data_IF_427740073419
#
_entry.id   IF_427740073419
#
_cell.length_a   1.000
_cell.length_b   1.000
_cell.length_c   1.000
_cell.angle_alpha   90.00
_cell.angle_beta   90.00
_cell.angle_gamma   90.00
#
_symmetry.space_group_name_H-M   'P 1'
#
loop_
_entity.id
_entity.type
_entity.pdbx_description
1 polymer ?
#
# COMPACT_ATOMS: atom_id res chain seq x y z
N UNK A 1 5.40 20.18 -6.87
CA UNK A 1 4.61 19.14 -6.17
C UNK A 1 4.70 18.28 -5.63
N UNK A 2 4.88 17.82 -4.36
CA UNK A 2 4.66 16.43 -3.66
C UNK A 2 4.23 15.31 -4.95
N UNK A 3 4.95 13.99 -4.22
CA UNK A 3 4.55 12.84 -5.08
C UNK A 3 3.54 12.49 -3.51
N UNK A 4 2.20 11.69 -3.97
CA UNK A 4 1.18 11.41 -3.29
C UNK A 4 1.69 10.67 -1.76
N UNK A 5 2.04 11.12 -0.58
CA UNK A 5 2.02 10.65 0.29
C UNK A 5 0.75 9.53 0.82
N UNK A 6 1.43 8.68 1.10
CA UNK A 6 0.64 7.12 1.52
C UNK A 6 0.28 7.58 2.86
N UNK A 7 -1.16 7.44 3.43
CA UNK A 7 -1.58 7.61 4.95
C UNK A 7 -2.00 6.48 5.06
N UNK A 8 -1.75 5.62 6.34
CA UNK A 8 -1.75 4.32 6.77
C UNK A 8 -2.33 4.53 8.23
N UNK A 9 -3.67 4.32 8.02
CA UNK A 9 -4.46 3.91 8.93
C UNK A 9 -4.69 2.40 9.88
N UNK A 10 -4.49 2.32 10.67
CA UNK A 10 -4.45 0.70 11.42
C UNK A 10 -5.01 0.65 13.05
N UNK A 11 -5.82 -0.30 13.36
CA UNK A 11 -6.09 -0.42 14.61
C UNK A 11 -4.76 -0.55 15.47
N UNK A 12 -4.27 -0.13 16.16
CA UNK A 12 -3.54 -0.43 17.54
C UNK A 12 -3.96 -1.21 18.73
N UNK A 13 -5.19 -0.81 19.22
CA UNK A 13 -6.44 -1.67 20.40
C UNK A 13 -7.33 -1.45 19.95
N UNK A 14 -8.41 -2.28 20.68
CA UNK A 14 -9.87 -2.27 20.81
C UNK A 14 -10.22 -1.10 20.88
N UNK A 15 -9.75 0.57 21.20
CA UNK A 15 -10.34 1.72 21.47
C UNK A 15 -9.45 2.73 20.56
N UNK A 16 -8.48 2.15 20.12
CA UNK A 16 -7.40 3.32 19.77
C UNK A 16 -7.20 2.48 17.98
N UNK A 17 -6.88 3.73 17.04
CA UNK A 17 -6.20 3.94 15.69
C UNK A 17 -4.84 4.53 15.55
N UNK A 18 -3.66 3.70 14.81
CA UNK A 18 -2.83 4.84 14.53
C UNK A 18 -2.60 5.25 13.44
N UNK A 19 -2.36 6.45 12.92
CA UNK A 19 -1.84 7.24 11.43
C UNK A 19 -0.63 7.61 10.71
N UNK A 20 -0.30 6.95 10.06
CA UNK A 20 1.15 7.17 9.92
C UNK A 20 0.97 7.73 8.25
N UNK A 21 1.55 8.58 8.37
CA UNK A 21 2.52 9.14 6.96
C UNK A 21 3.58 9.81 7.31
N UNK A 22 4.01 9.96 5.59
CA UNK A 22 5.30 11.07 5.40
C UNK A 22 5.06 12.58 5.85
N UNK A 23 5.74 13.20 7.20
CA UNK A 23 5.61 14.37 7.64
C UNK A 23 4.71 15.73 5.93
N UNK A 24 3.66 16.04 6.36
CA UNK A 24 3.25 16.46 5.38
C UNK A 24 2.35 17.26 6.46
N UNK A 25 2.53 18.64 5.88
CA UNK A 25 1.96 19.87 6.49
C UNK A 25 0.35 20.11 6.77
N UNK A 26 -0.22 19.83 5.60
CA UNK A 26 -1.71 19.66 5.15
C UNK A 26 -2.15 18.51 6.04
N UNK A 27 -2.05 17.39 6.19
CA UNK A 27 -2.34 16.26 6.49
C UNK A 27 -1.97 16.31 8.49
N UNK A 28 -0.88 17.05 8.90
CA UNK A 28 -0.54 17.53 10.53
C UNK A 28 -1.79 18.50 10.73
N UNK A 29 -2.45 19.22 9.93
CA UNK A 29 -3.29 20.27 9.95
C UNK A 29 -4.67 19.40 10.18
N UNK A 30 -4.93 18.41 9.62
CA UNK A 30 -6.09 17.98 9.41
C UNK A 30 -6.12 16.86 10.84
N UNK A 31 -4.72 16.12 11.07
CA UNK A 31 -4.88 15.24 12.38
C UNK A 31 -5.26 16.23 13.10
N UNK A 32 -4.63 17.46 13.68
CA UNK A 32 -5.11 18.38 15.14
C UNK A 32 -6.60 18.60 14.75
N UNK A 33 -7.43 18.79 14.01
CA UNK A 33 -8.64 18.75 13.62
C UNK A 33 -9.44 17.10 15.12
N UNK A 34 -8.65 16.42 14.98
CA UNK A 34 -9.39 14.88 15.30
C UNK A 34 -9.35 15.38 16.71
N UNK A 35 -10.11 15.31 17.35
CA UNK A 35 -9.95 14.94 19.11
C UNK A 35 -9.38 13.93 19.64
N UNK A 36 -8.35 14.31 20.72
CA UNK A 36 -7.97 13.26 21.20
C UNK A 36 -6.73 12.80 20.48
N UNK A 37 -6.74 13.27 18.90
CA UNK A 37 -5.66 12.89 18.32
C UNK A 37 -4.38 13.24 18.91
N UNK A 38 -2.83 12.78 19.18
CA UNK A 38 -1.70 12.48 19.70
C UNK A 38 -0.80 11.77 19.09
N UNK A 39 0.19 13.32 18.49
CA UNK A 39 1.43 12.20 18.11
C UNK A 39 2.14 11.64 18.55
N UNK A 40 2.49 9.88 18.77
CA UNK A 40 3.62 9.51 19.38
C UNK A 40 4.89 8.83 18.81
N UNK A 41 5.80 9.59 19.71
CA UNK A 41 7.36 9.86 19.53
C UNK A 41 7.86 8.67 19.07
N UNK A 42 7.35 7.57 19.97
CA UNK A 42 7.99 6.28 19.92
C UNK A 42 7.76 5.25 18.78
N UNK A 43 6.20 5.92 18.21
CA UNK A 43 5.70 5.23 17.25
C UNK A 43 5.72 5.37 16.07
N UNK A 44 6.00 7.04 15.84
CA UNK A 44 6.26 7.75 14.81
C UNK A 44 4.53 8.02 14.34
N UNK A 45 4.23 8.43 15.12
CA UNK A 45 2.31 7.88 14.54
C UNK A 45 1.72 8.82 15.30
N UNK A 46 0.40 9.40 14.62
CA UNK A 46 -0.74 9.95 15.49
C UNK A 46 -1.61 8.54 16.08
N UNK A 47 -1.68 8.94 17.36
CA UNK A 47 -2.59 7.56 17.60
C UNK A 47 -4.37 8.86 17.77
N UNK A 48 -5.03 7.93 17.41
CA UNK A 48 -6.40 9.16 17.43
C UNK A 48 -7.66 7.71 18.38
N UNK A 49 -8.50 8.05 19.20
CA UNK A 49 -9.35 7.51 19.49
C UNK A 49 -10.15 6.83 17.94
N UNK A 50 -10.44 5.39 18.27
CA UNK A 50 -11.91 4.71 17.68
C UNK A 50 -13.07 5.40 17.43
N UNK A 51 -13.22 6.37 18.85
CA UNK A 51 -14.60 6.94 18.60
C UNK A 51 -14.64 8.06 18.00
N UNK A 52 -13.93 8.15 17.50
CA UNK A 52 -13.37 9.54 16.03
C UNK A 52 -12.75 8.80 15.01
N UNK A 53 -13.17 7.62 14.49
CA UNK A 53 -13.36 7.17 13.00
C UNK A 53 -13.45 7.98 12.55
N UNK A 54 -15.18 8.03 12.65
CA UNK A 54 -15.65 8.58 11.15
C UNK A 54 -15.39 10.41 11.07
N UNK A 55 -14.91 10.92 12.15
CA UNK A 55 -14.22 12.27 12.09
C UNK A 55 -13.14 12.50 11.82
N UNK A 56 -12.40 11.38 11.64
CA UNK A 56 -10.59 11.27 11.19
C UNK A 56 -11.13 10.97 9.72
N UNK A 57 -11.64 10.01 8.99
CA UNK A 57 -12.06 9.51 7.67
C UNK A 57 -12.42 11.15 6.98
N UNK A 58 -13.12 11.53 8.17
CA UNK A 58 -13.67 12.85 6.94
C UNK A 58 -12.85 14.22 6.80
N UNK A 59 -12.00 13.81 7.74
CA UNK A 59 -10.37 14.65 7.61
C UNK A 59 -9.53 14.66 6.78
N UNK A 60 -9.49 13.38 6.84
CA UNK A 60 -8.58 12.29 5.58
C UNK A 60 -9.45 12.46 4.21
N UNK A 61 -10.60 12.78 4.21
CA UNK A 61 -11.34 12.98 3.13
C UNK A 61 -10.75 13.92 1.68
N UNK A 62 -9.63 14.70 1.39
CA UNK A 62 -8.60 15.26 0.88
C UNK A 62 -8.06 14.17 0.19
N UNK A 63 -7.27 13.05 1.20
CA UNK A 63 -6.71 12.20 0.54
C UNK A 63 -7.24 10.57 0.42
N UNK A 64 -8.61 10.08 -0.34
CA UNK A 64 -8.97 9.12 0.06
C UNK A 64 -8.50 8.23 -0.91
N UNK A 65 -7.41 8.39 -1.81
CA UNK A 65 -6.90 7.79 -3.02
C UNK A 65 -5.89 7.28 -2.54
N UNK A 66 -5.12 7.85 -1.51
CA UNK A 66 -4.02 7.32 -0.49
C UNK A 66 -3.97 6.83 0.71
N UNK A 67 -5.32 6.92 1.18
CA UNK A 67 -5.31 6.06 2.81
C UNK A 67 -5.88 5.07 2.43
N UNK A 68 -5.24 4.30 3.14
CA UNK A 68 -5.06 2.65 2.82
C UNK A 68 -5.70 2.15 4.85
N UNK A 69 -6.44 1.23 4.34
CA UNK A 69 -7.43 0.91 6.01
C UNK A 69 -7.43 0.03 6.39
N UNK A 70 -6.29 -1.03 7.33
CA UNK A 70 -6.26 -1.73 7.95
C UNK A 70 -7.22 -1.76 9.64
N UNK A 71 -8.37 -2.47 9.17
CA UNK A 71 -9.49 -2.41 10.46
C UNK A 71 -9.49 -4.38 10.65
N UNK A 72 -9.00 -5.28 10.22
CA UNK A 72 -9.50 -6.34 10.29
C UNK A 72 -8.47 -6.90 11.73
N UNK A 73 -7.48 -6.90 12.02
CA UNK A 73 -6.93 -7.12 13.27
C UNK A 73 -6.25 -6.52 14.38
N UNK A 74 -6.02 -6.02 15.73
CA UNK A 74 -4.75 -5.38 16.22
C UNK A 74 -3.51 -4.94 15.46
N UNK A 75 -2.91 -4.27 14.80
CA UNK A 75 -1.91 -4.83 14.31
C UNK A 75 -0.49 -4.25 15.05
N UNK A 76 0.46 -5.41 15.03
CA UNK A 76 1.45 -5.21 16.41
C UNK A 76 2.23 -3.95 16.07
N UNK A 77 2.73 -2.66 16.83
CA UNK A 77 3.32 -1.34 16.27
C UNK A 77 4.56 -1.25 15.56
N UNK A 78 5.19 -2.71 16.17
CA UNK A 78 6.91 -2.59 15.21
C UNK A 78 6.06 -2.90 13.88
N UNK A 79 5.46 -4.01 13.43
CA UNK A 79 4.66 -4.18 12.37
C UNK A 79 4.74 -2.83 11.10
N UNK A 80 3.75 -1.94 11.57
CA UNK A 80 3.33 -0.70 11.46
C UNK A 80 4.64 -0.12 11.26
N UNK A 81 5.57 0.20 12.23
CA UNK A 81 6.98 0.97 12.13
C UNK A 81 8.08 0.11 10.67
N UNK A 82 7.92 -1.09 10.71
CA UNK A 82 8.46 -2.06 10.10
C UNK A 82 7.94 -1.37 8.15
N UNK A 83 6.78 -1.38 8.31
CA UNK A 83 6.04 -1.70 6.88
C UNK A 83 6.59 -0.27 6.59
N UNK A 84 5.98 1.16 7.46
CA UNK A 84 6.59 2.28 6.77
C UNK A 84 8.21 2.86 6.45
N UNK A 85 9.20 2.39 7.53
CA UNK A 85 10.06 2.81 7.19
C UNK A 85 10.76 1.69 5.40
N UNK A 86 10.44 0.78 5.48
CA UNK A 86 10.51 -0.09 4.06
C UNK A 86 9.94 0.56 3.19
N UNK A 87 8.60 1.28 3.21
CA UNK A 87 8.09 2.29 2.04
C UNK A 87 8.52 3.57 1.92
N UNK A 88 9.09 3.86 3.06
CA UNK A 88 9.77 5.52 3.42
C UNK A 88 11.28 5.65 2.86
N UNK A 89 11.96 4.39 2.40
CA UNK A 89 13.15 4.21 1.65
C UNK A 89 13.09 3.74 0.64
N UNK A 90 11.99 3.61 -0.20
CA UNK A 90 11.76 3.13 -1.69
C UNK A 90 12.06 1.74 -1.70
N UNK A 91 12.07 0.67 -0.87
CA UNK A 91 12.81 -0.55 -0.85
C UNK A 91 11.91 -1.74 -0.23
N UNK A 92 10.82 -1.48 -0.89
CA UNK A 92 9.87 -2.96 -1.55
C UNK A 92 8.53 -3.07 -0.03
N UNK A 93 8.03 -4.04 0.46
CA UNK A 93 6.71 -4.67 -1.25
C UNK A 93 5.48 -4.06 -0.63
N UNK A 94 4.79 -4.09 -1.52
CA UNK A 94 3.56 -3.83 -1.55
C UNK A 94 2.40 -4.55 0.17
N UNK A 95 1.54 -3.84 0.80
CA UNK A 95 0.91 -5.17 1.43
C UNK A 95 0.13 -5.79 0.82
N UNK A 96 0.27 -7.27 1.30
CA UNK A 96 -0.81 -8.11 0.97
C UNK A 96 -2.32 -8.11 0.79
N UNK A 97 -2.31 -7.46 -0.38
CA UNK A 97 -3.89 -7.17 -0.97
C UNK A 97 -3.87 -8.58 -1.61
N UNK A 98 -4.90 -9.37 -1.42
CA UNK A 98 -5.04 -10.65 -2.38
C UNK A 98 -4.95 -11.06 -3.45
N UNK A 99 -4.55 -9.76 -4.29
CA UNK A 99 -3.86 -9.97 -5.36
C UNK A 99 -2.92 -9.43 -5.39
N UNK A 100 -1.96 -10.89 -6.54
CA UNK A 100 -0.79 -10.67 -6.25
C UNK A 100 -0.40 -9.57 -7.13
N UNK A 101 1.38 -8.38 -6.61
CA UNK A 101 1.36 -7.16 -7.58
C UNK A 101 1.23 -7.10 -8.67
N UNK A 102 1.93 -8.25 -9.72
CA UNK A 102 1.66 -9.16 -11.04
C UNK A 102 0.48 -8.68 -12.11
N UNK A 103 -0.33 -9.41 -10.90
CA UNK A 103 -1.66 -8.73 -11.49
C UNK A 103 -2.28 -8.08 -12.18
N UNK A 104 -1.96 -6.68 -10.89
CA UNK A 104 -2.59 -5.37 -10.60
C UNK A 104 -1.53 -4.78 -11.87
N UNK A 105 -0.29 -4.94 -11.68
CA UNK A 105 0.78 -4.59 -13.29
C UNK A 105 0.07 -4.90 -14.40
N UNK A 106 0.02 -6.33 -14.90
CA UNK A 106 -1.15 -6.50 -16.29
C UNK A 106 -2.64 -5.87 -16.67
N UNK A 107 -2.90 -5.55 -15.55
CA UNK A 107 -3.99 -5.32 -15.64
C UNK A 107 -4.20 -3.54 -16.20
N UNK A 108 -3.00 -3.05 -15.28
CA UNK A 108 -2.44 -1.25 -16.03
C UNK A 108 -1.92 -1.44 -16.79
N UNK A 109 -1.33 -2.14 -17.57
CA UNK A 109 -0.60 -1.68 -18.93
C UNK A 109 -1.55 -2.55 -20.11
N UNK A 110 -2.34 -3.72 -20.15
CA UNK A 110 -3.55 -4.16 -20.76
C UNK A 110 -2.60 -5.37 -22.18
N UNK A 111 -3.22 -6.00 -22.44
CA UNK A 111 -2.99 -7.30 -23.12
C UNK A 111 -1.93 -7.01 -23.88
N UNK A 112 -2.29 -6.17 -24.88
CA UNK A 112 -1.52 -5.41 -25.71
C UNK A 112 0.25 -5.23 -25.79
N UNK A 113 0.34 -4.77 -24.00
CA UNK A 113 1.90 -4.72 -23.37
C UNK A 113 2.32 -5.80 -22.81
N UNK A 114 1.48 -6.97 -22.25
CA UNK A 114 1.51 -7.67 -21.42
C UNK A 114 2.54 -8.47 -21.79
N UNK A 115 2.91 -8.99 -22.49
CA UNK A 115 4.03 -9.47 -23.05
C UNK A 115 5.72 -9.53 -23.04
N UNK A 116 5.60 -8.02 -23.59
CA UNK A 116 6.63 -6.93 -23.63
C UNK A 116 7.13 -6.68 -22.06
N UNK A 117 6.00 -6.31 -21.03
CA UNK A 117 6.70 -5.77 -19.94
C UNK A 117 7.11 -7.48 -19.18
N UNK A 118 6.51 -8.22 -19.61
CA UNK A 118 6.59 -9.71 -18.86
C UNK A 118 8.03 -9.94 -19.43
N UNK A 119 8.54 -10.17 -20.43
CA UNK A 119 9.83 -10.15 -20.98
C UNK A 119 11.08 -9.63 -20.21
N UNK A 120 10.32 -8.21 -20.03
CA UNK A 120 11.13 -7.14 -19.44
C UNK A 120 11.40 -7.49 -18.33
N UNK A 121 10.67 -7.63 -17.62
CA UNK A 121 10.32 -7.92 -15.98
C UNK A 121 10.95 -9.36 -15.97
N UNK A 122 11.25 -10.36 -16.11
CA UNK A 122 11.69 -11.28 -16.30
C UNK A 122 13.36 -11.57 -16.52
N UNK A 123 13.61 -11.04 -17.15
CA UNK A 123 15.03 -10.86 -17.40
C UNK A 123 15.88 -10.10 -15.99
N UNK A 124 14.83 -9.17 -15.84
CA UNK A 124 15.64 -8.88 -13.75
C UNK A 124 15.45 -8.88 -12.79
N UNK A 125 14.14 -10.17 -12.78
CA UNK A 125 13.77 -10.58 -11.82
C UNK A 125 14.19 -11.96 -11.62
N UNK A 126 15.03 -12.73 -13.01
CA UNK A 126 15.12 -13.90 -13.28
C UNK A 126 16.36 -14.32 -11.57
N UNK A 127 16.42 -15.07 -11.12
CA UNK A 127 17.31 -15.39 -10.18
C UNK A 127 18.47 -15.81 -10.63
N UNK A 128 18.67 -16.29 -11.71
CA UNK A 128 19.97 -15.78 -12.07
C UNK A 128 20.62 -14.57 -12.45
N UNK A 129 19.70 -13.53 -12.57
CA UNK A 129 20.15 -12.09 -12.93
C UNK A 129 20.82 -11.62 -11.45
N UNK A 130 21.83 -10.60 -11.81
CA UNK A 130 22.17 -9.61 -10.46
C UNK A 130 21.36 -9.02 -9.90
N UNK A 131 21.25 -8.80 -8.83
CA UNK A 131 19.73 -8.53 -7.94
C UNK A 131 18.42 -9.14 -8.22
N UNK A 132 18.36 -10.19 -9.09
CA UNK A 132 17.13 -10.95 -9.07
C UNK A 132 16.21 -11.45 -7.89
N UNK A 133 15.52 -12.19 -8.31
CA UNK A 133 14.50 -12.48 -6.80
C UNK A 133 13.08 -13.63 -7.26
N UNK A 134 13.82 -14.80 -6.88
CA UNK A 134 12.60 -16.24 -7.19
C UNK A 134 11.39 -15.75 -7.07
N UNK A 135 10.76 -15.44 -5.61
CA UNK A 135 9.92 -14.81 -5.25
C UNK A 135 9.16 -14.03 -6.37
N UNK A 136 9.31 -12.58 -6.34
CA UNK A 136 8.82 -12.31 -7.47
C UNK A 136 8.79 -12.41 -9.06
N UNK A 137 9.97 -13.28 -8.94
CA UNK A 137 9.59 -14.24 -10.58
C UNK A 137 8.59 -14.86 -10.61
N UNK A 138 8.35 -16.26 -9.80
CA UNK A 138 7.23 -16.96 -9.23
C UNK A 138 5.53 -15.91 -9.15
N UNK A 139 5.46 -14.83 -8.52
CA UNK A 139 4.43 -13.99 -8.93
C UNK A 139 4.33 -13.75 -10.35
N UNK A 140 5.43 -13.35 -10.89
CA UNK A 140 5.22 -12.70 -12.36
C UNK A 140 4.54 -13.99 -12.96
N UNK A 141 5.13 -14.94 -12.75
CA UNK A 141 5.11 -16.25 -13.98
C UNK A 141 3.58 -16.80 -13.46
N UNK A 142 3.06 -16.72 -12.39
CA UNK A 142 1.60 -17.03 -11.90
C UNK A 142 0.39 -16.30 -12.27
N UNK A 143 0.82 -14.74 -12.39
CA UNK A 143 0.05 -13.91 -12.76
C UNK A 143 -0.12 -13.66 -14.33
N UNK A 144 0.50 -14.42 -15.15
CA UNK A 144 1.12 -14.34 -16.90
C UNK A 144 -0.13 -14.72 -17.30
N UNK A 145 -1.60 -16.11 -16.49
CA UNK A 145 -2.61 -16.47 -17.22
C UNK A 145 -3.51 -15.21 -17.50
N UNK A 146 -3.30 -14.33 -16.40
CA UNK A 146 -4.67 -13.30 -16.21
C UNK A 146 -4.49 -11.81 -17.54
N UNK A 147 -2.96 -11.74 -17.79
CA UNK A 147 -2.69 -11.14 -18.90
C UNK A 147 -3.31 -11.66 -20.55
N UNK A 148 -3.61 -12.49 -20.49
CA UNK A 148 -3.49 -13.50 -21.83
C UNK A 148 -5.30 -13.66 -21.68
N UNK A 149 -6.14 -14.05 -20.55
CA UNK A 149 -7.32 -14.33 -20.70
C UNK A 149 -8.29 -13.33 -21.33
N UNK A 150 -7.46 -11.75 -21.06
CA UNK A 150 -8.36 -10.49 -21.65
C UNK A 150 -8.74 -10.35 -23.33
N UNK A 151 -7.76 -11.18 -24.09
CA UNK A 151 -7.53 -11.43 -25.58
C UNK A 151 -8.88 -12.28 -26.13
N UNK A 152 -9.53 -12.89 -24.92
CA UNK A 152 -10.33 -13.98 -25.63
C UNK A 152 -11.80 -13.94 -25.33
N UNK A 153 -12.48 -12.61 -24.22
CA UNK A 153 -13.65 -12.43 -23.72
C UNK A 153 -14.26 -11.63 -24.82
N UNK A 154 -14.57 -11.20 -25.91
CA UNK A 154 -15.32 -10.49 -26.37
C UNK A 154 -16.21 -11.46 -27.58
N UNK A 155 -17.42 -12.14 -26.73
CA UNK A 155 -18.61 -12.41 -28.07
C UNK A 155 -19.52 -12.63 -26.44
N UNK A 156 -20.98 -11.70 -26.45
CA UNK A 156 -21.61 -12.02 -25.89
C UNK A 156 -22.52 -10.69 -26.01
#
# INVERSE_FOLDING_TARGET
>A
MNQPTAITVALLDENSLTVHFKFDELVVLAMRTVHGAVWAPKLHAWVVPRSQADVLEAALSPWVPYVIWHLAEPVNPHHLYVMFSRWASGAGPLPDLGQPWAELLFRAVGPGRADAVFKSLARVLHPDAPGGDAELMKALVAARPVATKNEKGQVA
#
